data_IF_366462874596
#
_entry.id   IF_366462874596
#
_cell.length_a   1.000
_cell.length_b   1.000
_cell.length_c   1.000
_cell.angle_alpha   90.00
_cell.angle_beta   90.00
_cell.angle_gamma   90.00
#
_symmetry.space_group_name_H-M   'P 1'
#
loop_
_entity.id
_entity.type
_entity.pdbx_description
1 polymer ?
#
# COMPACT_ATOMS: atom_id res chain seq x y z
N UNK A 1 -25.47 16.26 -10.78
CA UNK A 1 -24.22 16.68 -10.18
C UNK A 1 -24.17 16.43 -8.65
N UNK A 2 -23.43 15.42 -8.03
CA UNK A 2 -24.26 14.90 -6.78
C UNK A 2 -23.11 15.48 -5.60
N UNK A 3 -22.21 16.40 -6.09
CA UNK A 3 -20.89 17.20 -4.87
C UNK A 3 -20.85 18.23 -5.73
N UNK A 4 -20.59 19.64 -4.81
CA UNK A 4 -20.17 20.41 -4.85
C UNK A 4 -18.41 20.69 -5.11
N UNK A 5 -18.20 19.57 -3.98
CA UNK A 5 -16.83 19.11 -3.63
C UNK A 5 -15.73 18.61 -5.13
N UNK A 6 -14.75 19.82 -5.40
CA UNK A 6 -14.28 19.09 -6.77
C UNK A 6 -13.11 18.31 -6.21
N UNK A 7 -13.01 17.85 -4.44
CA UNK A 7 -11.85 17.04 -4.32
C UNK A 7 -12.42 15.87 -3.82
N UNK A 8 -13.93 15.67 -4.07
CA UNK A 8 -14.79 14.73 -3.67
C UNK A 8 -14.53 13.94 -1.98
N UNK A 9 -13.85 14.74 -1.00
CA UNK A 9 -13.44 14.55 0.42
C UNK A 9 -14.88 14.58 0.82
N UNK A 10 -15.87 15.75 0.39
CA UNK A 10 -16.72 15.82 1.86
C UNK A 10 -17.66 14.84 1.93
N UNK A 11 -17.58 14.36 3.21
CA UNK A 11 -18.36 13.12 3.84
C UNK A 11 -19.84 13.56 3.55
N UNK A 12 -20.63 12.90 3.37
CA UNK A 12 -22.19 12.82 3.23
C UNK A 12 -22.97 12.65 4.60
N UNK A 13 -23.41 13.44 5.18
CA UNK A 13 -24.27 13.40 6.06
C UNK A 13 -25.24 12.14 5.99
N UNK A 14 -25.02 11.21 7.58
CA UNK A 14 -26.44 10.05 7.36
C UNK A 14 -27.86 10.24 6.49
N UNK A 15 -28.17 11.53 7.06
CA UNK A 15 -29.69 12.05 6.55
C UNK A 15 -29.33 12.25 4.87
N UNK A 16 -28.54 12.40 4.33
CA UNK A 16 -28.16 12.71 3.28
C UNK A 16 -27.67 11.63 2.25
N UNK A 17 -27.19 10.88 3.08
CA UNK A 17 -26.83 9.42 2.68
C UNK A 17 -28.42 8.17 2.36
N UNK A 18 -29.27 8.57 3.48
CA UNK A 18 -30.44 8.16 3.63
C UNK A 18 -31.68 8.77 2.25
N UNK A 19 -31.20 9.41 2.35
CA UNK A 19 -32.44 10.34 1.42
C UNK A 19 -31.87 10.05 -0.16
N UNK A 20 -30.73 9.55 -0.24
CA UNK A 20 -30.01 9.24 -1.80
C UNK A 20 -30.53 7.71 -1.29
N UNK A 21 -30.71 6.51 -0.75
CA UNK A 21 -30.88 4.96 -0.78
C UNK A 21 -29.50 4.52 -0.47
N UNK A 22 -28.81 5.16 0.01
CA UNK A 22 -27.20 4.91 0.56
C UNK A 22 -28.04 4.17 1.88
N UNK A 23 -27.86 2.55 2.49
CA UNK A 23 -27.49 1.72 3.76
C UNK A 23 -26.44 2.94 4.62
N UNK A 24 -26.60 3.05 6.10
CA UNK A 24 -26.06 3.39 6.94
C UNK A 24 -24.60 2.39 6.79
N UNK A 25 -23.80 2.73 5.96
CA UNK A 25 -22.15 1.94 6.03
C UNK A 25 -21.12 2.83 6.21
N UNK A 26 -19.77 2.78 7.49
CA UNK A 26 -19.06 3.71 7.53
C UNK A 26 -18.23 2.85 6.61
N UNK A 27 -17.38 2.79 5.77
CA UNK A 27 -16.24 2.67 4.78
C UNK A 27 -14.76 3.16 5.75
N UNK A 28 -14.54 2.25 6.85
CA UNK A 28 -13.36 2.25 7.34
C UNK A 28 -12.10 1.04 6.32
N UNK A 29 -11.04 1.77 5.70
CA UNK A 29 -10.01 0.77 5.48
C UNK A 29 -8.89 1.00 6.84
N UNK A 30 -8.35 -0.01 6.85
CA UNK A 30 -7.00 0.43 7.80
C UNK A 30 -5.78 -0.67 6.90
N UNK A 31 -4.59 -0.04 6.58
CA UNK A 31 -3.74 -0.54 6.14
C UNK A 31 -2.76 -1.04 7.78
N UNK A 32 -2.81 -2.74 7.16
CA UNK A 32 -1.42 -2.91 8.09
C UNK A 32 -0.31 -3.77 7.46
N UNK A 33 0.60 -3.22 7.74
CA UNK A 33 2.70 -3.93 7.40
C UNK A 33 2.51 -4.63 8.06
N UNK A 34 3.25 -5.60 8.37
CA UNK A 34 4.24 -6.67 8.71
C UNK A 34 5.65 -5.83 8.32
N UNK A 35 6.68 -5.32 9.64
CA UNK A 35 7.74 -5.57 9.34
C UNK A 35 8.91 -6.18 10.46
N UNK A 36 9.76 -6.43 9.87
CA UNK A 36 10.72 -6.74 10.41
C UNK A 36 12.38 -5.84 11.43
N UNK A 37 12.43 -6.41 12.22
CA UNK A 37 13.78 -5.43 12.71
C UNK A 37 14.46 -5.30 11.56
N UNK A 38 15.05 -4.28 12.00
CA UNK A 38 16.60 -3.50 10.97
C UNK A 38 17.81 -4.92 11.41
N UNK A 39 17.72 -5.58 12.24
CA UNK A 39 18.29 -6.68 12.48
C UNK A 39 18.26 -7.84 11.40
N UNK A 40 17.51 -8.04 11.18
CA UNK A 40 16.72 -9.01 10.55
C UNK A 40 17.29 -8.47 8.55
N UNK A 41 16.66 -7.01 8.55
CA UNK A 41 17.29 -6.78 6.98
C UNK A 41 18.70 -6.84 6.74
N UNK A 42 19.29 -6.74 7.71
CA UNK A 42 20.85 -6.61 8.11
C UNK A 42 20.95 -7.95 7.67
N UNK A 43 20.95 -8.98 8.00
CA UNK A 43 21.07 -10.17 8.02
C UNK A 43 20.88 -11.18 6.65
N UNK A 44 19.16 -10.28 6.18
CA UNK A 44 18.94 -11.10 4.74
C UNK A 44 20.32 -10.63 3.64
N UNK A 45 20.19 -9.14 4.08
CA UNK A 45 21.99 -8.62 3.28
C UNK A 45 22.52 -8.74 2.78
N UNK A 46 23.25 -9.48 3.88
CA UNK A 46 24.31 -10.30 4.28
C UNK A 46 24.24 -11.97 3.38
N UNK A 47 23.40 -12.43 3.81
CA UNK A 47 22.84 -13.81 3.33
C UNK A 47 23.09 -13.80 1.52
N UNK A 48 22.32 -12.84 1.04
CA UNK A 48 21.92 -12.56 -0.40
C UNK A 48 22.90 -12.40 -1.22
N UNK A 49 23.96 -11.32 -0.26
CA UNK A 49 25.71 -11.20 -0.79
C UNK A 49 26.47 -12.14 -0.92
N UNK A 50 26.57 -13.19 0.06
CA UNK A 50 27.25 -14.56 0.27
C UNK A 50 26.68 -15.34 -1.02
N UNK A 51 25.73 -15.62 -1.06
CA UNK A 51 25.17 -15.90 -2.49
C UNK A 51 25.21 -15.35 -3.98
N UNK A 52 25.60 -14.40 -4.02
CA UNK A 52 26.36 -13.72 -4.97
C UNK A 52 25.07 -13.13 -5.69
N UNK A 53 24.23 -11.95 -5.11
CA UNK A 53 23.42 -11.28 -5.36
C UNK A 53 23.42 -10.23 -5.14
N UNK A 54 23.37 -9.12 -5.44
CA UNK A 54 23.74 -7.46 -5.70
C UNK A 54 22.52 -7.30 -4.70
N UNK A 55 22.42 -6.72 -3.23
CA UNK A 55 21.23 -6.43 -2.36
C UNK A 55 20.77 -5.21 -2.31
N UNK A 56 21.16 -3.97 -3.80
CA UNK A 56 20.35 -3.12 -4.03
C UNK A 56 19.85 -3.44 -5.78
N UNK A 57 19.76 -4.54 -5.95
CA UNK A 57 19.11 -5.05 -7.05
C UNK A 57 17.92 -5.35 -6.63
N UNK A 58 17.40 -6.24 -7.87
CA UNK A 58 15.85 -6.99 -7.69
C UNK A 58 16.17 -8.21 -7.83
N UNK A 59 17.35 -8.83 -8.27
CA UNK A 59 17.48 -10.25 -8.66
C UNK A 59 17.01 -11.38 -7.69
N UNK A 60 17.22 -10.98 -6.31
CA UNK A 60 16.75 -12.06 -5.24
C UNK A 60 15.20 -12.16 -5.60
N UNK A 61 14.16 -10.85 -5.48
CA UNK A 61 12.84 -10.81 -6.16
C UNK A 61 12.86 -11.56 -7.29
N UNK A 62 13.26 -11.64 -8.15
CA UNK A 62 13.31 -12.10 -10.02
C UNK A 62 13.46 -13.60 -9.55
N UNK A 63 14.87 -14.18 -8.82
CA UNK A 63 15.00 -15.44 -8.77
C UNK A 63 13.87 -16.10 -8.00
N UNK A 64 13.29 -15.79 -6.84
CA UNK A 64 12.19 -15.81 -6.00
C UNK A 64 10.69 -16.17 -6.52
N UNK A 65 10.83 -15.71 -8.17
CA UNK A 65 9.65 -15.57 -9.02
C UNK A 65 8.49 -14.44 -8.42
N UNK A 66 8.99 -13.44 -7.44
CA UNK A 66 8.26 -12.51 -6.75
C UNK A 66 7.64 -11.12 -7.97
N UNK A 67 6.71 -10.45 -7.96
CA UNK A 67 6.51 -10.15 -8.47
C UNK A 67 7.13 -8.32 -8.47
N UNK A 68 7.75 -7.71 -9.36
CA UNK A 68 8.21 -6.41 -9.21
C UNK A 68 7.49 -5.22 -9.68
N UNK A 69 7.17 -4.61 -8.47
CA UNK A 69 6.47 -3.39 -8.44
C UNK A 69 7.22 -2.06 -8.68
N UNK A 70 7.21 -1.13 -9.94
CA UNK A 70 7.68 0.21 -9.53
C UNK A 70 6.24 1.23 -9.29
N UNK A 71 6.94 2.09 -8.30
CA UNK A 71 6.06 2.50 -7.69
C UNK A 71 6.16 4.13 -8.47
N UNK A 72 4.96 4.16 -9.17
CA UNK A 72 4.87 5.39 -10.26
C UNK A 72 3.82 6.78 -9.30
N UNK A 73 5.04 7.59 -9.04
CA UNK A 73 4.26 8.47 -8.00
C UNK A 73 5.22 10.14 -8.29
N UNK A 74 4.64 11.27 -8.60
CA UNK A 74 4.96 12.32 -8.63
C UNK A 74 5.76 13.00 -7.16
N UNK A 75 7.20 13.34 -7.08
CA UNK A 75 7.67 13.70 -5.92
C UNK A 75 7.59 15.10 -5.45
#
# INVERSE_FOLDING_TARGET
YWSLDPEGIEALSTEEAVRLGFPPFQLSTTVSGQYWEASVYAGLRQFHQAKGFDPDSQDVARHLGHPLYELYGDA
#
